data_IF_394382504076
#
_entry.id   IF_394382504076
#
_cell.length_a   1.000
_cell.length_b   1.000
_cell.length_c   1.000
_cell.angle_alpha   90.00
_cell.angle_beta   90.00
_cell.angle_gamma   90.00
#
_symmetry.space_group_name_H-M   'P 1'
#
loop_
_entity.id
_entity.type
_entity.pdbx_description
1 polymer ?
#
# COMPACT_ATOMS: atom_id res chain seq x y z
N UNK A 1 9.55 -18.85 -29.34
CA UNK A 1 11.01 -18.65 -28.57
C UNK A 1 10.82 -17.99 -26.95
N UNK A 2 11.19 -18.38 -25.99
CA UNK A 2 11.26 -17.89 -25.01
C UNK A 2 12.70 -16.74 -24.69
N UNK A 3 12.31 -15.37 -24.82
CA UNK A 3 13.18 -14.40 -24.81
C UNK A 3 14.23 -14.29 -23.71
N UNK A 4 15.52 -14.00 -23.86
CA UNK A 4 16.50 -14.16 -22.69
C UNK A 4 16.21 -12.93 -21.48
N UNK A 5 15.19 -12.07 -21.53
CA UNK A 5 15.12 -10.88 -20.74
C UNK A 5 13.30 -10.61 -21.23
N UNK A 6 12.72 -11.06 -19.90
CA UNK A 6 11.49 -10.87 -19.58
C UNK A 6 10.94 -9.70 -19.15
N UNK A 7 10.14 -8.25 -20.13
CA UNK A 7 10.14 -7.58 -19.10
C UNK A 7 8.24 -7.21 -19.22
N UNK A 8 8.09 -6.91 -17.81
CA UNK A 8 6.38 -6.97 -17.51
C UNK A 8 6.11 -5.77 -16.74
N UNK A 9 5.64 -5.21 -17.48
CA UNK A 9 4.50 -3.63 -16.19
C UNK A 9 3.27 -4.10 -15.97
N UNK A 10 2.97 -3.80 -14.72
CA UNK A 10 1.21 -4.22 -14.24
C UNK A 10 1.18 -5.09 -14.38
N UNK A 11 2.11 -6.64 -14.87
CA UNK A 11 1.25 -7.87 -15.08
C UNK A 11 -0.13 -8.13 -14.38
N UNK A 12 -0.31 -7.80 -13.60
CA UNK A 12 -1.78 -8.55 -12.94
C UNK A 12 -2.65 -7.45 -12.95
N UNK A 13 -2.81 -6.27 -13.65
CA UNK A 13 -3.81 -5.84 -13.75
C UNK A 13 -4.89 -6.26 -14.92
N UNK A 14 -5.96 -6.17 -14.35
CA UNK A 14 -7.02 -6.95 -15.08
C UNK A 14 -7.14 -8.63 -15.46
N UNK A 15 -6.53 -9.00 -14.44
CA UNK A 15 -6.44 -11.04 -14.85
C UNK A 15 -7.36 -10.70 -13.87
N UNK A 16 -7.72 -12.33 -13.34
CA UNK A 16 -8.53 -12.37 -12.65
C UNK A 16 -7.90 -13.47 -11.89
N UNK A 17 -8.34 -13.93 -10.58
CA UNK A 17 -7.39 -14.98 -9.44
C UNK A 17 -6.33 -16.31 -10.25
N UNK A 18 -7.22 -16.67 -11.28
CA UNK A 18 -6.87 -18.07 -11.85
C UNK A 18 -5.76 -17.71 -13.19
N UNK A 19 -5.73 -16.63 -13.54
CA UNK A 19 -4.83 -16.58 -14.72
C UNK A 19 -3.46 -15.56 -13.98
N UNK A 20 -3.68 -14.76 -12.61
CA UNK A 20 -2.76 -14.29 -11.84
C UNK A 20 -1.93 -15.60 -11.42
N UNK A 21 -2.58 -16.63 -10.76
CA UNK A 21 -1.91 -17.81 -10.03
C UNK A 21 -1.30 -18.37 -10.98
N UNK A 22 -1.92 -18.76 -12.55
CA UNK A 22 -1.09 -19.43 -13.86
C UNK A 22 0.23 -18.75 -14.55
N UNK A 23 0.12 -17.10 -14.04
CA UNK A 23 1.51 -16.36 -14.26
C UNK A 23 2.30 -16.57 -13.24
N UNK A 24 2.03 -16.56 -12.04
CA UNK A 24 3.06 -16.79 -11.02
C UNK A 24 3.57 -18.18 -11.31
N UNK A 25 2.58 -19.39 -11.37
CA UNK A 25 3.75 -20.64 -11.30
C UNK A 25 4.20 -20.34 -12.54
N UNK A 26 4.30 -19.63 -14.23
CA UNK A 26 4.75 -19.76 -15.37
C UNK A 26 6.30 -18.97 -14.99
N UNK A 27 6.16 -17.59 -14.12
CA UNK A 27 7.46 -17.06 -14.09
C UNK A 27 8.29 -17.76 -13.19
N UNK A 28 7.68 -18.50 -12.08
CA UNK A 28 8.83 -19.33 -11.17
C UNK A 28 9.22 -20.16 -11.61
N UNK A 29 8.68 -21.03 -13.01
CA UNK A 29 9.51 -21.91 -13.68
C UNK A 29 9.65 -21.73 -15.12
N UNK A 30 10.35 -20.36 -15.43
CA UNK A 30 11.12 -19.33 -16.40
C UNK A 30 12.49 -19.30 -15.94
N UNK A 31 13.34 -19.97 -16.77
CA UNK A 31 14.75 -20.28 -16.48
C UNK A 31 15.59 -19.14 -16.96
N UNK A 32 15.10 -17.58 -17.15
CA UNK A 32 15.84 -16.56 -17.62
C UNK A 32 15.20 -15.51 -16.90
N UNK A 33 16.44 -14.52 -17.21
CA UNK A 33 15.79 -13.19 -16.58
C UNK A 33 14.29 -12.90 -16.63
N UNK A 34 13.41 -12.01 -15.25
CA UNK A 34 12.40 -11.39 -15.64
C UNK A 34 12.77 -10.37 -15.09
N UNK A 35 12.42 -8.78 -15.46
CA UNK A 35 11.85 -8.10 -14.37
C UNK A 35 11.07 -7.19 -14.75
N UNK A 36 10.45 -7.29 -13.64
CA UNK A 36 8.49 -6.80 -13.06
C UNK A 36 8.45 -5.38 -12.53
N UNK A 37 7.27 -4.38 -12.91
CA UNK A 37 6.94 -3.78 -12.14
C UNK A 37 5.89 -3.92 -11.84
N UNK A 38 5.22 -4.01 -10.51
CA UNK A 38 4.20 -4.13 -9.91
C UNK A 38 3.71 -3.47 -8.64
N UNK A 39 2.49 -3.30 -8.57
CA UNK A 39 1.97 -2.74 -7.05
C UNK A 39 0.77 -3.81 -6.67
N UNK A 40 1.00 -5.55 -6.79
CA UNK A 40 0.23 -6.39 -6.42
C UNK A 40 1.75 -6.97 -5.27
N UNK A 41 1.59 -6.54 -4.16
CA UNK A 41 2.85 -6.96 -3.20
C UNK A 41 2.63 -8.56 -2.95
N UNK A 42 1.45 -9.30 -2.93
CA UNK A 42 1.21 -10.89 -3.55
C UNK A 42 2.55 -11.35 -4.46
N UNK A 43 1.59 -10.92 -5.21
CA UNK A 43 2.53 -11.24 -6.93
C UNK A 43 3.82 -11.27 -6.48
N UNK A 44 4.61 -10.02 -6.08
CA UNK A 44 5.79 -9.87 -6.04
C UNK A 44 6.61 -10.88 -4.99
N UNK A 45 6.00 -11.07 -3.95
CA UNK A 45 6.33 -11.38 -2.85
C UNK A 45 6.43 -13.10 -3.38
N UNK A 46 5.94 -13.65 -4.54
CA UNK A 46 5.90 -14.88 -4.29
C UNK A 46 6.91 -15.18 -5.82
N UNK A 47 6.86 -14.13 -6.41
CA UNK A 47 7.96 -14.19 -7.93
C UNK A 47 9.39 -13.11 -8.00
N UNK A 48 9.24 -12.64 -7.12
CA UNK A 48 10.75 -11.80 -7.04
C UNK A 48 11.73 -12.43 -6.17
N UNK A 49 12.82 -12.57 -6.36
CA UNK A 49 14.46 -12.97 -5.35
C UNK A 49 15.40 -12.03 -4.99
N UNK A 50 14.72 -10.67 -5.83
CA UNK A 50 15.22 -9.43 -5.77
C UNK A 50 14.57 -8.00 -6.14
N UNK A 51 14.67 -7.28 -5.31
CA UNK A 51 13.79 -5.90 -5.06
C UNK A 51 14.51 -4.94 -5.35
N UNK A 52 14.31 -3.86 -6.42
CA UNK A 52 14.85 -2.88 -6.41
C UNK A 52 13.75 -1.71 -6.56
N UNK A 53 14.47 -0.81 -5.32
CA UNK A 53 13.48 0.69 -4.97
C UNK A 53 14.02 1.83 -5.71
N UNK A 54 13.11 1.89 -6.31
CA UNK A 54 13.03 3.72 -6.65
C UNK A 54 12.94 4.44 -5.88
N UNK A 55 13.47 5.34 -4.86
CA UNK A 55 13.45 6.38 -4.25
C UNK A 55 14.21 7.21 -4.13
N UNK A 56 13.99 8.52 -4.38
CA UNK A 56 14.53 10.14 -4.34
C UNK A 56 15.90 10.31 -5.62
N UNK A 57 15.13 9.59 -6.56
CA UNK A 57 16.31 9.76 -7.79
C UNK A 57 17.61 8.48 -7.49
N UNK A 58 17.50 7.31 -6.84
CA UNK A 58 17.97 6.78 -6.21
C UNK A 58 17.76 4.72 -6.41
N UNK A 59 18.20 4.15 -6.88
CA UNK A 59 17.96 2.60 -7.14
C UNK A 59 18.93 1.91 -6.22
N UNK A 60 18.00 1.23 -5.00
CA UNK A 60 18.42 0.39 -3.99
C UNK A 60 17.79 -0.83 -4.10
N UNK A 61 19.06 -1.75 -3.97
CA UNK A 61 19.00 -3.44 -4.30
C UNK A 61 18.69 -3.80 -2.83
N UNK A 62 17.59 -4.91 -2.58
CA UNK A 62 17.04 -5.78 -1.70
C UNK A 62 16.92 -6.70 -1.85
N UNK A 63 17.98 -7.68 -1.70
CA UNK A 63 17.80 -9.15 -1.87
C UNK A 63 17.04 -9.93 -1.05
N UNK A 64 16.20 -10.82 -1.59
CA UNK A 64 14.97 -11.72 -1.35
C UNK A 64 13.60 -10.86 -2.12
N UNK A 65 12.92 -11.28 -1.63
CA UNK A 65 11.50 -11.28 -2.11
C UNK A 65 10.90 -9.92 -1.36
N UNK A 66 9.41 -9.51 -1.12
CA UNK A 66 8.79 -8.18 -1.16
C UNK A 66 8.68 -8.25 0.27
N UNK A 67 8.24 -9.23 0.87
CA UNK A 67 8.25 -9.15 2.21
C UNK A 67 9.44 -9.06 3.12
N UNK A 68 10.71 -9.57 2.31
CA UNK A 68 12.30 -9.50 2.91
C UNK A 68 12.92 -8.04 2.27
N UNK A 69 12.23 -7.22 1.43
CA UNK A 69 12.85 -6.00 1.09
C UNK A 69 12.08 -4.93 2.71
N UNK A 70 10.79 -5.52 2.85
CA UNK A 70 9.96 -4.60 3.52
C UNK A 70 11.07 -4.72 5.05
N UNK A 71 11.10 -6.07 5.13
CA UNK A 71 11.99 -6.09 6.92
C UNK A 71 13.48 -5.59 6.88
N UNK A 72 13.83 -5.63 5.49
CA UNK A 72 15.03 -4.92 5.59
C UNK A 72 15.39 -3.31 5.44
N UNK A 73 14.35 -3.08 4.56
CA UNK A 73 13.71 -1.33 4.76
C UNK A 73 13.92 -1.01 5.98
N UNK A 74 12.43 -1.31 6.65
CA UNK A 74 12.37 -1.44 8.45
C UNK A 74 13.57 -1.23 9.26
N UNK A 75 14.37 -1.82 9.08
CA UNK A 75 15.41 -1.72 9.82
C UNK A 75 16.43 -0.95 9.72
N UNK A 76 16.65 -0.90 8.16
CA UNK A 76 17.47 0.32 8.03
C UNK A 76 17.36 1.72 8.40
N UNK A 77 15.76 1.76 8.47
CA UNK A 77 14.95 3.45 8.84
C UNK A 77 15.22 3.43 10.32
N UNK A 78 15.16 3.06 11.01
CA UNK A 78 15.40 2.50 12.34
C UNK A 78 16.42 2.80 12.70
N UNK A 79 17.73 1.78 12.17
CA UNK A 79 18.78 2.50 12.57
C UNK A 79 19.24 3.35 11.49
N UNK A 80 18.74 4.19 10.99
CA UNK A 80 19.05 5.77 10.38
C UNK A 80 18.34 6.51 11.44
N UNK A 81 17.08 6.33 12.10
CA UNK A 81 16.19 7.00 12.93
C UNK A 81 17.02 7.24 14.27
N UNK A 82 17.76 6.22 14.67
CA UNK A 82 18.43 6.47 15.77
C UNK A 82 19.37 7.42 15.44
N UNK A 83 20.75 6.81 14.58
CA UNK A 83 21.78 7.87 14.06
C UNK A 83 21.63 9.34 13.65
N UNK A 84 20.03 9.70 13.68
CA UNK A 84 20.13 10.90 13.25
C UNK A 84 19.56 11.89 14.32
N UNK A 85 18.84 10.68 15.24
CA UNK A 85 18.27 11.08 17.32
C UNK A 85 19.63 11.41 17.82
N UNK A 86 20.53 10.88 17.40
CA UNK A 86 22.03 10.74 18.63
C UNK A 86 22.66 11.76 17.83
N UNK A 87 22.88 12.20 16.79
CA UNK A 87 23.68 13.54 16.48
C UNK A 87 22.95 14.39 16.59
N UNK A 88 21.12 14.61 16.38
CA UNK A 88 20.74 16.33 16.92
C UNK A 88 20.76 16.66 18.30
N UNK A 89 20.95 15.42 19.72
CA UNK A 89 21.33 15.17 21.00
C UNK A 89 22.76 15.95 20.99
N UNK A 90 23.86 15.12 20.20
CA UNK A 90 25.17 15.92 20.16
C UNK A 90 25.34 16.79 19.39
N UNK A 91 24.64 17.65 18.80
CA UNK A 91 24.79 18.86 17.79
C UNK A 91 24.03 19.31 19.09
N UNK A 92 23.18 19.08 20.13
CA UNK A 92 22.64 20.35 20.74
C UNK A 92 23.36 20.49 22.03
N UNK A 93 23.85 19.45 22.51
CA UNK A 93 24.90 19.28 23.68
C UNK A 93 26.54 20.09 22.97
N UNK A 94 27.06 20.18 21.88
CA UNK A 94 28.25 21.11 21.56
C UNK A 94 27.43 22.57 21.15
N UNK A 95 26.77 22.79 20.88
CA UNK A 95 26.17 24.36 20.53
C UNK A 95 25.84 24.58 21.85
N UNK A 96 25.12 24.26 22.97
CA UNK A 96 25.02 24.91 24.33
C UNK A 96 26.26 25.06 24.97
N UNK A 97 27.42 24.26 24.76
CA UNK A 97 28.62 24.31 25.55
C UNK A 97 29.39 25.43 24.39
N UNK A 98 29.08 25.99 22.96
CA UNK A 98 29.59 27.12 22.33
C UNK A 98 29.02 28.32 22.66
N UNK A 99 27.63 28.33 22.78
CA UNK A 99 26.50 29.45 23.63
C UNK A 99 27.37 29.88 24.89
N UNK A 100 27.73 28.74 25.88
CA UNK A 100 28.60 29.25 27.05
C UNK A 100 29.35 30.40 27.51
N UNK A 101 30.37 29.73 25.85
CA UNK A 101 31.63 30.66 26.21
C UNK A 101 32.09 30.85 25.05
N UNK A 102 31.34 31.61 23.97
CA UNK A 102 31.40 32.34 23.10
C UNK A 102 31.62 33.86 23.69
N UNK A 103 31.04 34.12 24.76
CA UNK A 103 31.47 35.40 25.08
C UNK A 103 32.55 35.67 26.31
N UNK A 104 33.32 34.23 26.52
CA UNK A 104 34.58 34.34 27.45
C UNK A 104 36.05 34.81 26.88
N UNK A 105 36.76 35.69 26.97
CA UNK A 105 37.80 35.77 26.33
C UNK A 105 38.72 35.02 26.31
N UNK A 106 38.81 34.22 27.64
CA UNK A 106 39.89 32.63 27.98
C UNK A 106 39.14 31.61 27.15
N UNK A 107 38.11 31.47 26.64
CA UNK A 107 37.82 29.92 26.07
C UNK A 107 36.76 30.36 25.11
N UNK A 108 37.31 31.75 24.49
CA UNK A 108 36.98 32.10 23.05
C UNK A 108 37.19 30.59 21.57
N UNK A 109 38.59 30.44 21.97
CA UNK A 109 39.51 29.57 20.87
C UNK A 109 38.52 28.19 20.75
N UNK A 110 38.25 27.87 22.28
CA UNK A 110 37.26 26.19 22.69
C UNK A 110 36.46 26.65 22.05
N UNK A 111 35.69 27.59 21.88
CA UNK A 111 34.06 27.70 21.54
C UNK A 111 34.20 27.67 20.15
N UNK A 112 35.40 28.45 19.40
CA UNK A 112 35.13 28.21 17.88
C UNK A 112 35.93 27.12 17.20
N UNK A 113 36.92 26.65 18.11
CA UNK A 113 36.77 25.11 17.59
C UNK A 113 35.88 23.89 17.84
N UNK A 114 34.95 24.18 18.77
CA UNK A 114 33.49 23.28 18.68
C UNK A 114 32.68 23.70 17.34
N UNK A 115 32.39 24.63 17.27
CA UNK A 115 31.63 25.16 16.07
C UNK A 115 32.01 24.95 14.74
N UNK A 116 33.59 25.00 14.47
CA UNK A 116 34.14 24.01 13.49
C UNK A 116 33.98 22.55 13.54
N UNK A 117 34.37 22.18 14.26
CA UNK A 117 33.72 20.23 14.09
C UNK A 117 32.86 20.30 14.45
N UNK A 118 31.33 20.83 14.79
CA UNK A 118 30.11 20.82 14.42
C UNK A 118 29.65 20.77 12.86
N UNK A 119 30.15 22.33 11.91
CA UNK A 119 30.36 22.40 10.49
C UNK A 119 30.96 21.46 9.70
N UNK A 120 31.89 20.58 9.91
CA UNK A 120 32.29 19.32 9.03
C UNK A 120 31.76 18.30 9.46
N UNK A 121 30.93 17.85 10.52
CA UNK A 121 30.01 16.88 10.78
C UNK A 121 29.56 16.63 9.37
N UNK A 122 29.68 15.61 9.04
CA UNK A 122 28.65 14.52 8.00
C UNK A 122 26.98 14.93 8.56
N UNK A 123 26.36 15.33 7.88
CA UNK A 123 24.74 15.43 8.54
C UNK A 123 24.08 13.98 7.95
N UNK A 124 23.84 13.56 8.82
CA UNK A 124 23.03 11.82 8.66
C UNK A 124 21.27 12.30 8.36
N UNK A 125 21.17 12.50 7.08
CA UNK A 125 19.40 13.32 6.63
C UNK A 125 18.54 12.09 7.35
N UNK A 126 17.69 13.33 7.48
CA UNK A 126 16.59 12.59 8.12
C UNK A 126 15.91 12.09 7.80
N UNK A 127 15.58 10.65 8.16
CA UNK A 127 14.71 9.36 7.49
C UNK A 127 13.31 10.27 7.34
N UNK A 128 13.25 9.81 5.80
CA UNK A 128 11.90 9.77 5.35
C UNK A 128 10.88 9.09 6.10
N UNK A 129 9.68 9.84 6.69
CA UNK A 129 8.45 8.99 7.56
C UNK A 129 7.84 8.22 6.25
N UNK A 130 7.94 7.24 6.02
CA UNK A 130 6.44 6.92 5.16
C UNK A 130 5.09 7.62 5.57
N UNK A 131 5.01 8.98 5.18
CA UNK A 131 4.34 9.94 5.09
C UNK A 131 2.76 9.16 4.85
N UNK A 132 2.39 7.66 5.17
CA UNK A 132 1.23 6.95 5.11
C UNK A 132 0.47 7.53 6.36
N UNK A 133 -0.12 8.77 6.13
CA UNK A 133 -1.19 9.55 6.84
C UNK A 133 -2.55 9.12 6.74
N UNK A 134 -2.32 7.94 7.78
CA UNK A 134 -3.32 7.01 7.50
C UNK A 134 -4.56 8.02 8.46
N UNK A 135 -5.42 8.19 7.98
CA UNK A 135 -6.85 8.96 8.55
C UNK A 135 -7.09 8.32 9.80
N UNK A 136 -6.93 8.18 10.65
CA UNK A 136 -7.39 7.30 11.99
C UNK A 136 -8.68 7.85 12.45
N UNK A 137 -9.20 9.12 11.66
CA UNK A 137 -10.66 9.85 12.03
C UNK A 137 -11.71 8.69 12.26
N UNK A 138 -12.26 8.24 13.35
CA UNK A 138 -13.84 7.11 13.53
C UNK A 138 -14.25 7.91 13.08
N UNK A 139 -14.91 7.53 11.55
CA UNK A 139 -15.86 8.40 10.72
C UNK A 139 -17.28 7.42 11.81
N UNK A 140 -17.79 7.70 12.98
CA UNK A 140 -18.75 7.45 13.55
C UNK A 140 -20.13 8.08 12.52
N UNK A 141 -21.31 7.44 11.95
CA UNK A 141 -22.44 7.78 11.59
C UNK A 141 -23.08 8.56 12.33
N UNK A 142 -23.41 9.82 12.01
CA UNK A 142 -25.18 10.66 12.51
C UNK A 142 -26.25 9.66 12.91
N UNK A 143 -26.46 8.80 11.61
CA UNK A 143 -27.64 7.86 11.70
C UNK A 143 -27.54 6.65 11.58
N UNK A 144 -27.95 5.91 12.28
CA UNK A 144 -27.57 4.65 12.62
C UNK A 144 -28.17 3.89 11.56
N UNK A 145 -28.47 3.37 10.33
CA UNK A 145 -28.98 2.39 9.63
C UNK A 145 -29.52 1.13 9.84
N UNK A 146 -30.69 0.03 9.17
CA UNK A 146 -31.71 -0.87 9.38
C UNK A 146 -29.65 -1.74 9.62
N UNK A 147 -29.90 -2.84 10.49
CA UNK A 147 -29.33 -3.91 10.51
C UNK A 147 -29.29 -4.73 9.13
N UNK A 148 -30.38 -4.77 8.42
CA UNK A 148 -29.79 -5.53 7.37
C UNK A 148 -29.82 -4.53 6.39
N UNK A 149 -28.77 -4.35 5.54
CA UNK A 149 -28.49 -3.14 4.68
C UNK A 149 -28.48 -3.64 3.14
N UNK A 150 -28.47 -4.45 3.07
CA UNK A 150 -29.38 -5.27 1.62
C UNK A 150 -29.37 -6.98 1.72
N UNK A 151 -31.14 -6.53 0.57
CA UNK A 151 -31.55 -8.11 0.79
C UNK A 151 -31.99 -8.34 -0.72
N UNK A 152 -32.15 -9.80 -1.09
CA UNK A 152 -32.21 -10.12 -2.60
C UNK A 152 -32.64 -11.61 -2.50
N UNK A 153 -33.79 -11.71 -3.30
CA UNK A 153 -33.96 -13.37 -3.71
C UNK A 153 -34.54 -12.98 -4.88
N UNK A 154 -34.13 -14.30 -5.22
CA UNK A 154 -34.07 -14.47 -6.95
C UNK A 154 -33.73 -13.42 -7.98
N UNK A 155 -32.96 -12.72 -7.16
CA UNK A 155 -32.52 -11.18 -7.99
C UNK A 155 -31.44 -11.98 -9.56
N UNK A 156 -32.05 -12.13 -10.53
CA UNK A 156 -32.01 -12.06 -12.00
C UNK A 156 -31.11 -10.71 -12.10
N UNK A 157 -29.95 -11.13 -12.57
CA UNK A 157 -28.82 -9.27 -13.05
C UNK A 157 -28.41 -9.89 -14.38
N UNK A 158 -28.23 -8.51 -15.35
CA UNK A 158 -27.91 -9.58 -16.53
C UNK A 158 -27.92 -8.07 -17.94
N UNK A 159 -27.97 -8.26 -18.35
CA UNK A 159 -28.17 -6.82 -19.58
C UNK A 159 -29.17 -7.71 -20.25
N UNK A 160 -29.31 -8.54 -21.75
CA UNK A 160 -30.36 -8.73 -22.87
C UNK A 160 -30.43 -10.56 -22.01
N UNK A 161 -29.67 -11.10 -21.27
CA UNK A 161 -29.89 -11.93 -20.47
C UNK A 161 -29.39 -12.33 -18.87
N UNK A 162 -29.48 -12.91 -18.65
CA UNK A 162 -29.54 -13.16 -16.84
C UNK A 162 -28.28 -13.81 -16.94
N UNK A 163 -26.96 -13.59 -16.19
CA UNK A 163 -25.71 -13.67 -15.91
C UNK A 163 -25.72 -14.60 -14.60
N UNK A 164 -26.38 -14.35 -13.73
CA UNK A 164 -26.57 -14.67 -12.31
C UNK A 164 -28.10 -14.29 -11.87
N UNK A 165 -28.51 -15.29 -11.00
CA UNK A 165 -29.40 -15.58 -10.15
C UNK A 165 -29.25 -15.60 -8.36
N UNK A 166 -29.16 -14.19 -8.05
CA UNK A 166 -28.70 -13.94 -6.60
C UNK A 166 -29.69 -14.52 -5.61
N UNK A 167 -29.42 -14.71 -4.58
CA UNK A 167 -30.32 -14.95 -3.37
C UNK A 167 -29.37 -14.62 -1.96
N UNK A 168 -29.58 -13.51 -1.17
CA UNK A 168 -28.97 -12.85 -0.63
C UNK A 168 -28.55 -11.76 0.49
N UNK A 169 -28.63 -11.66 1.79
CA UNK A 169 -28.59 -10.88 2.93
C UNK A 169 -27.70 -10.05 3.29
N UNK A 170 -27.19 -9.10 3.56
CA UNK A 170 -25.66 -8.01 3.88
C UNK A 170 -26.21 -7.60 5.05
N UNK A 171 -25.42 -8.22 6.22
CA UNK A 171 -25.69 -7.27 7.53
C UNK A 171 -24.78 -5.94 7.56
N UNK A 172 -25.02 -4.78 8.43
CA UNK A 172 -24.25 -4.06 8.77
C UNK A 172 -22.72 -4.19 9.52
N UNK A 173 -22.31 -4.02 8.83
CA UNK A 173 -20.55 -4.26 9.30
C UNK A 173 -19.90 -5.44 8.62
N UNK A 174 -20.70 -6.59 7.79
CA UNK A 174 -20.24 -7.34 6.96
C UNK A 174 -19.33 -6.70 6.00
N UNK A 175 -18.22 -7.67 5.49
CA UNK A 175 -17.04 -7.29 4.82
C UNK A 175 -17.29 -8.91 3.83
N UNK A 176 -17.80 -8.41 2.36
CA UNK A 176 -17.91 -9.64 1.34
C UNK A 176 -16.97 -9.36 0.48
N UNK A 177 -16.30 -10.58 0.12
CA UNK A 177 -14.99 -10.62 -1.04
C UNK A 177 -16.11 -11.02 -2.26
N UNK A 178 -16.47 -11.19 -3.14
CA UNK A 178 -17.17 -11.11 -4.46
C UNK A 178 -16.17 -12.17 -5.39
N UNK A 179 -15.55 -13.60 -5.71
CA UNK A 179 -14.66 -13.71 -6.35
C UNK A 179 -15.31 -14.53 -7.55
N UNK A 180 -14.80 -14.68 -9.11
CA UNK A 180 -14.86 -15.40 -10.11
C UNK A 180 -14.35 -15.04 -11.13
N UNK A 181 -14.10 -15.85 -12.77
CA UNK A 181 -13.31 -15.53 -13.91
C UNK A 181 -13.91 -13.89 -14.28
N UNK A 182 -13.17 -13.69 -15.16
CA UNK A 182 -13.57 -12.55 -15.86
C UNK A 182 -14.60 -12.88 -16.79
N UNK A 183 -15.84 -11.58 -16.80
CA UNK A 183 -16.85 -11.76 -17.41
C UNK A 183 -17.76 -12.68 -16.56
N UNK A 184 -18.19 -13.01 -15.40
CA UNK A 184 -18.49 -13.74 -14.92
C UNK A 184 -19.93 -12.64 -14.64
N UNK A 185 -19.86 -11.65 -14.50
CA UNK A 185 -21.13 -10.61 -13.79
C UNK A 185 -21.06 -9.86 -12.65
N UNK A 186 -19.90 -9.91 -12.21
CA UNK A 186 -18.90 -9.57 -10.63
C UNK A 186 -19.59 -7.86 -10.58
N UNK A 187 -19.04 -7.43 -11.87
CA UNK A 187 -19.08 -5.82 -11.98
C UNK A 187 -20.70 -5.42 -12.37
N UNK A 188 -21.32 -6.04 -13.31
CA UNK A 188 -23.05 -6.09 -13.62
C UNK A 188 -23.58 -6.09 -11.90
N UNK A 189 -23.38 -7.23 -11.29
CA UNK A 189 -23.69 -7.07 -10.14
C UNK A 189 -23.59 -6.09 -8.99
N UNK A 190 -22.77 -5.76 -8.80
CA UNK A 190 -22.09 -4.28 -8.12
C UNK A 190 -23.05 -2.98 -8.79
N UNK A 191 -23.61 -2.95 -10.46
CA UNK A 191 -23.75 -1.76 -10.43
C UNK A 191 -25.20 -2.18 -10.39
N UNK A 192 -26.05 -2.96 -10.20
CA UNK A 192 -27.25 -3.39 -10.13
C UNK A 192 -27.38 -3.18 -8.35
N UNK A 193 -26.88 -3.44 -7.48
CA UNK A 193 -26.98 -3.29 -5.98
C UNK A 193 -26.49 -2.12 -6.09
N UNK A 194 -26.09 -1.42 -6.84
CA UNK A 194 -25.80 0.42 -6.56
C UNK A 194 -26.85 1.11 -7.29
N UNK A 195 -27.72 0.78 -8.17
CA UNK A 195 -28.64 0.85 -8.73
C UNK A 195 -28.61 1.71 -10.07
N UNK A 196 -27.40 1.66 -10.87
CA UNK A 196 -27.15 2.10 -11.82
C UNK A 196 -27.39 1.04 -13.18
N UNK A 197 -27.77 -0.01 -12.89
CA UNK A 197 -28.62 -0.87 -13.73
C UNK A 197 -29.55 -1.86 -13.01
N UNK A 198 -31.02 -1.83 -13.84
CA UNK A 198 -31.79 -2.73 -12.99
C UNK A 198 -31.92 -4.40 -13.74
N UNK A 199 -32.24 -4.47 -12.19
CA UNK A 199 -32.67 -5.71 -12.04
C UNK A 199 -33.34 -6.51 -13.48
N UNK A 200 -33.21 -8.05 -13.94
CA UNK A 200 -33.73 -8.27 -15.32
C UNK A 200 -35.41 -8.77 -14.67
N UNK A 201 -35.20 -9.49 -13.39
CA UNK A 201 -35.83 -10.21 -12.45
C UNK A 201 -35.61 -10.50 -11.24
N UNK A 202 -36.82 -10.94 -10.12
CA UNK A 202 -36.57 -10.90 -8.81
C UNK A 202 -36.69 -9.96 -8.16
N UNK A 203 -36.72 -9.52 -7.03
CA UNK A 203 -36.54 -9.07 -5.65
C UNK A 203 -35.43 -8.36 -4.90
N UNK A 204 -35.12 -7.24 -4.87
CA UNK A 204 -33.67 -6.49 -4.19
C UNK A 204 -34.37 -5.67 -3.51
N UNK A 205 -34.12 -5.30 -1.84
CA UNK A 205 -34.50 -4.01 -0.78
C UNK A 205 -32.61 -3.54 -0.17
N UNK A 206 -32.50 -2.31 -0.38
CA UNK A 206 -31.70 -1.05 0.46
C UNK A 206 -32.67 -1.13 2.07
N UNK A 207 -31.68 -1.54 2.87
CA UNK A 207 -32.35 -1.09 4.04
C UNK A 207 -32.18 0.35 4.51
N UNK A 208 -33.46 0.66 5.50
CA UNK A 208 -33.65 2.19 5.49
C UNK A 208 -32.85 2.83 6.63
N UNK A 209 -32.05 3.59 5.57
CA UNK A 209 -31.17 5.04 5.98
C UNK A 209 -29.96 4.39 5.71
N UNK A 210 -29.65 3.77 4.30
CA UNK A 210 -28.55 3.30 4.12
C UNK A 210 -27.84 3.93 2.65
N UNK A 211 -26.87 4.88 3.08
CA UNK A 211 -25.96 4.90 1.35
C UNK A 211 -25.01 4.76 1.18
N UNK A 212 -25.13 4.68 -0.29
CA UNK A 212 -23.83 3.52 -1.11
C UNK A 212 -23.40 4.56 -1.49
N UNK A 213 -22.02 4.28 -1.85
CA UNK A 213 -20.93 4.34 -2.27
C UNK A 213 -20.15 3.99 -3.34
N UNK A 214 -19.92 4.22 -4.76
CA UNK A 214 -19.40 3.33 -5.89
C UNK A 214 -18.31 3.72 -5.94
N UNK A 215 -16.94 2.79 -6.07
CA UNK A 215 -16.14 3.25 -6.95
C UNK A 215 -15.24 2.41 -7.71
#
# INVERSE_FOLDING_TARGET
EKPDILLLDEPTNHLDLETVQWLEEYLRQYDKAVVMVSHDRFFLDRTADVVYEVAGGKLTRYVGNYSAYREQKRKQLSLQKKAYESQQEELERLNSVVERFKHKPTKASFARAKKKAMERMNRVEKPEEDDIHIFTGELTPLIIGSKWVFESEHLKIGYDRALLEITMRIRRGQKIGILGPNGSGKTTFLKTVAGFLPPLDGEMSVGVNITMGYF
#
